data_IF_439415977279
#
_entry.id   IF_439415977279
#
_cell.length_a   1.000
_cell.length_b   1.000
_cell.length_c   1.000
_cell.angle_alpha   90.00
_cell.angle_beta   90.00
_cell.angle_gamma   90.00
#
_symmetry.space_group_name_H-M   'P 1'
#
loop_
_entity.id
_entity.type
_entity.pdbx_description
1 polymer ?
#
# COMPACT_ATOMS: atom_id res chain seq x y z
N UNK A 1 -0.13 15.26 35.42
CA UNK A 1 0.63 16.63 34.56
C UNK A 1 0.67 16.21 33.05
N UNK A 2 -0.98 17.14 32.80
CA UNK A 2 -1.36 16.66 31.57
C UNK A 2 -1.59 17.97 30.44
N UNK A 3 -0.62 18.35 30.08
CA UNK A 3 -0.60 19.02 28.89
C UNK A 3 -1.37 19.55 28.01
N UNK A 4 -3.02 19.95 27.81
CA UNK A 4 -3.59 19.78 26.53
C UNK A 4 -2.91 20.93 25.52
N UNK A 5 -2.34 20.76 24.57
CA UNK A 5 -1.58 21.39 23.14
C UNK A 5 -3.22 21.95 22.37
N UNK A 6 -3.81 23.25 22.33
CA UNK A 6 -4.52 23.82 22.00
C UNK A 6 -3.91 23.70 20.32
N UNK A 7 -4.88 23.04 19.54
CA UNK A 7 -4.88 23.47 18.43
C UNK A 7 -5.31 24.72 17.86
N UNK A 8 -4.95 25.78 17.69
CA UNK A 8 -5.42 26.75 16.65
C UNK A 8 -6.18 26.45 15.47
N UNK A 9 -7.11 26.46 15.14
CA UNK A 9 -7.60 26.28 13.73
C UNK A 9 -8.40 27.84 13.55
N UNK A 10 -7.54 28.29 12.40
CA UNK A 10 -7.55 29.75 11.53
C UNK A 10 -8.41 29.23 10.19
N UNK A 11 -9.24 30.31 10.10
CA UNK A 11 -10.28 30.12 9.29
C UNK A 11 -9.84 30.56 7.73
N UNK A 12 -10.64 30.10 6.72
CA UNK A 12 -10.84 30.90 5.23
C UNK A 12 -9.74 30.54 4.25
N UNK A 13 -10.26 29.63 3.14
CA UNK A 13 -10.65 29.95 1.88
C UNK A 13 -10.32 28.85 1.32
N UNK A 14 -11.59 28.03 0.28
CA UNK A 14 -11.51 26.95 -0.75
C UNK A 14 -10.43 26.11 -0.32
N UNK A 15 -11.48 25.09 -1.08
CA UNK A 15 -11.00 23.69 -1.79
C UNK A 15 -9.56 23.16 -1.57
N UNK A 16 -8.89 22.61 -0.58
CA UNK A 16 -8.05 21.31 -0.38
C UNK A 16 -8.53 20.77 0.67
N UNK A 17 -9.16 19.76 1.36
CA UNK A 17 -9.32 19.60 2.77
C UNK A 17 -7.98 19.20 3.55
N UNK A 18 -7.82 20.00 4.47
CA UNK A 18 -6.79 19.58 5.17
C UNK A 18 -6.75 18.02 5.51
N UNK A 19 -6.04 16.89 4.80
CA UNK A 19 -5.77 16.01 5.43
C UNK A 19 -5.01 16.29 7.05
N UNK A 20 -5.31 15.99 7.66
CA UNK A 20 -5.17 15.81 8.83
C UNK A 20 -4.14 14.51 8.90
N UNK A 21 -3.19 14.28 8.79
CA UNK A 21 -2.21 13.50 8.90
C UNK A 21 -1.94 13.23 10.85
N UNK A 22 -3.38 12.98 11.11
CA UNK A 22 -3.34 11.98 12.61
C UNK A 22 -2.46 10.87 12.69
N UNK A 23 -1.69 10.61 13.55
CA UNK A 23 -0.96 9.81 13.58
C UNK A 23 -2.21 8.53 14.05
N UNK A 24 -1.84 6.95 13.38
CA UNK A 24 -2.66 6.07 13.43
C UNK A 24 -3.76 5.97 12.77
N UNK A 25 -4.15 6.81 11.84
CA UNK A 25 -5.39 6.44 10.83
C UNK A 25 -4.72 5.13 10.23
N UNK A 26 -5.48 4.21 10.11
CA UNK A 26 -5.27 2.85 9.08
C UNK A 26 -5.72 3.55 7.99
N UNK A 27 -4.96 3.10 6.56
CA UNK A 27 -5.35 3.55 5.35
C UNK A 27 -6.59 2.37 5.02
N UNK A 28 -7.77 2.77 4.80
CA UNK A 28 -9.16 1.86 4.74
C UNK A 28 -8.87 1.57 3.26
N UNK A 29 -9.03 0.13 3.06
CA UNK A 29 -8.61 -0.22 1.69
C UNK A 29 -9.56 0.17 0.37
N UNK A 30 -10.72 0.74 0.41
CA UNK A 30 -11.64 0.22 -0.56
C UNK A 30 -11.39 1.87 -1.46
N UNK A 31 -10.29 2.31 -1.84
CA UNK A 31 -10.35 3.04 -3.16
C UNK A 31 -8.68 3.46 -3.36
N UNK A 32 -8.58 3.19 -4.23
CA UNK A 32 -6.95 3.17 -5.07
C UNK A 32 -6.49 4.78 -4.77
N UNK A 33 -7.31 5.53 -4.59
CA UNK A 33 -7.16 7.49 -4.45
C UNK A 33 -6.25 7.34 -2.88
N UNK A 34 -7.03 6.54 -2.05
CA UNK A 34 -6.90 6.53 -0.65
C UNK A 34 -5.64 5.17 -0.69
N UNK A 35 -5.12 4.79 -1.18
CA UNK A 35 -3.59 4.31 -1.14
C UNK A 35 -2.84 4.92 -1.04
N UNK A 36 -2.60 6.26 -2.39
CA UNK A 36 -1.72 7.30 -2.59
C UNK A 36 -1.54 7.83 -1.20
N UNK A 37 -2.38 8.32 -0.51
CA UNK A 37 -2.14 9.45 0.44
C UNK A 37 -1.76 8.63 1.68
N UNK A 38 -0.92 7.28 1.49
CA UNK A 38 -0.38 6.13 2.33
C UNK A 38 0.44 5.72 1.92
N UNK A 39 0.97 6.20 0.70
CA UNK A 39 2.29 6.49 0.32
C UNK A 39 3.93 6.46 1.41
N UNK A 40 4.18 5.78 1.13
CA UNK A 40 5.28 5.63 2.90
C UNK A 40 5.50 5.89 3.98
N UNK A 41 3.77 5.25 4.27
CA UNK A 41 3.46 4.68 5.62
C UNK A 41 3.79 2.87 5.34
N UNK A 42 4.10 2.57 6.52
CA UNK A 42 3.67 1.10 7.27
C UNK A 42 2.21 0.89 7.56
N UNK A 43 2.23 -0.17 6.62
CA UNK A 43 0.53 -0.30 6.37
C UNK A 43 0.24 -2.18 6.75
N UNK A 44 -0.50 -2.38 7.54
CA UNK A 44 -1.02 -3.42 7.36
C UNK A 44 -1.60 -3.94 6.46
N UNK A 45 -1.89 -4.93 5.29
CA UNK A 45 -2.86 -5.35 4.56
C UNK A 45 -3.28 -6.74 4.33
N UNK A 46 -4.88 -6.92 4.40
CA UNK A 46 -5.37 -8.34 4.48
C UNK A 46 -6.45 -8.45 2.95
N UNK A 47 -6.10 -9.46 2.36
CA UNK A 47 -6.81 -9.90 1.38
C UNK A 47 -6.55 -11.36 1.12
N UNK A 48 -6.83 -11.87 -0.38
CA UNK A 48 -6.47 -13.23 -0.76
C UNK A 48 -5.03 -13.27 -1.54
N UNK A 49 -4.58 -14.21 -1.31
CA UNK A 49 -3.34 -14.70 -2.35
C UNK A 49 -3.96 -14.80 -3.80
N UNK A 50 -3.27 -14.04 -4.84
CA UNK A 50 -3.96 -13.85 -6.02
C UNK A 50 -3.39 -15.04 -6.60
N UNK A 51 -4.19 -16.01 -7.72
CA UNK A 51 -4.03 -16.85 -8.38
C UNK A 51 -4.19 -16.44 -9.73
N UNK A 52 -4.38 -14.69 -10.16
CA UNK A 52 -4.14 -13.99 -11.14
C UNK A 52 -2.82 -13.27 -11.65
N UNK A 53 -1.64 -13.47 -12.20
CA UNK A 53 -0.57 -12.19 -11.73
C UNK A 53 -0.90 -11.47 -12.83
N UNK A 54 -1.44 -10.42 -12.42
CA UNK A 54 -1.30 -9.05 -13.76
C UNK A 54 0.37 -8.91 -13.90
N UNK A 55 0.19 -8.01 -15.30
CA UNK A 55 1.57 -7.69 -15.70
C UNK A 55 2.70 -6.54 -14.89
N UNK A 56 2.61 -6.92 -13.99
CA UNK A 56 3.80 -6.10 -12.73
C UNK A 56 5.16 -6.42 -13.34
N UNK A 57 5.90 -5.31 -13.01
CA UNK A 57 7.08 -5.61 -13.01
C UNK A 57 7.93 -6.28 -11.35
N UNK A 58 8.63 -6.98 -12.45
CA UNK A 58 8.99 -8.07 -10.55
C UNK A 58 10.24 -6.84 -10.03
N UNK A 59 9.64 -6.55 -9.05
CA UNK A 59 10.22 -5.15 -8.10
C UNK A 59 11.02 -6.14 -6.97
N UNK A 60 10.58 -7.39 -6.93
CA UNK A 60 11.90 -8.25 -6.27
C UNK A 60 13.30 -8.21 -6.59
N UNK A 61 14.12 -8.12 -5.48
CA UNK A 61 15.49 -8.18 -5.31
C UNK A 61 16.19 -9.47 -4.84
N UNK A 62 17.46 -9.25 -4.99
CA UNK A 62 18.36 -11.06 -4.60
C UNK A 62 17.74 -10.86 -3.57
N UNK A 63 17.26 -12.09 -3.32
CA UNK A 63 16.91 -13.05 -2.27
C UNK A 63 15.38 -12.62 -1.48
N UNK A 64 14.53 -11.75 -2.07
CA UNK A 64 13.52 -11.28 -1.88
C UNK A 64 12.56 -12.56 -2.71
N UNK A 65 11.12 -12.16 -2.12
CA UNK A 65 10.49 -13.24 -3.03
C UNK A 65 9.30 -11.99 -3.42
N UNK A 66 8.56 -11.99 -4.21
CA UNK A 66 7.26 -11.40 -4.68
C UNK A 66 6.12 -12.23 -4.96
N UNK A 67 4.72 -12.06 -4.01
CA UNK A 67 3.90 -12.32 -4.36
C UNK A 67 2.51 -11.19 -4.70
N UNK A 68 1.60 -11.64 -4.96
CA UNK A 68 0.64 -10.65 -5.38
C UNK A 68 -0.82 -10.87 -4.01
N UNK A 69 -1.26 -9.77 -3.83
CA UNK A 69 -2.37 -9.50 -3.20
C UNK A 69 -3.56 -8.50 -3.58
N UNK A 70 -4.82 -9.99 -3.47
CA UNK A 70 -5.97 -9.25 -3.98
C UNK A 70 -6.90 -8.55 -2.51
N UNK A 71 -7.28 -7.52 -2.82
CA UNK A 71 -7.50 -6.47 -1.70
C UNK A 71 -8.85 -5.98 -2.57
N UNK A 72 -10.09 -6.21 -2.46
CA UNK A 72 -11.86 -5.69 -2.89
C UNK A 72 -10.89 -5.77 -4.39
N UNK A 73 -11.29 -4.75 -5.30
CA UNK A 73 -10.75 -4.71 -6.90
C UNK A 73 -8.88 -4.35 -7.18
N UNK A 74 -8.65 -4.29 -6.01
CA UNK A 74 -6.70 -3.91 -6.31
C UNK A 74 -6.14 -5.14 -5.62
N UNK A 75 -5.49 -4.70 -7.49
CA UNK A 75 -3.87 -6.21 -6.49
C UNK A 75 -2.44 -5.78 -6.42
N UNK A 76 -2.21 -5.69 -5.22
CA UNK A 76 -0.48 -5.04 -4.71
C UNK A 76 0.20 -6.15 -4.66
N UNK A 77 1.64 -5.70 -4.65
CA UNK A 77 2.77 -6.96 -4.73
C UNK A 77 3.17 -6.53 -3.25
N UNK A 78 3.17 -7.31 -2.99
CA UNK A 78 4.38 -7.72 -1.83
C UNK A 78 5.15 -8.66 -1.53
N UNK A 79 6.56 -7.78 -1.11
CA UNK A 79 7.75 -8.16 -1.34
C UNK A 79 8.31 -8.44 0.14
N UNK A 80 9.08 -9.65 -0.05
CA UNK A 80 9.08 -10.25 1.23
C UNK A 80 10.42 -11.13 1.19
N UNK A 81 11.51 -11.72 2.72
CA UNK A 81 12.49 -11.94 2.87
C UNK A 81 12.26 -13.84 2.42
N UNK A 82 11.31 -13.98 2.46
CA UNK A 82 10.60 -15.65 2.73
C UNK A 82 9.31 -15.64 2.11
N UNK A 83 9.24 -17.20 1.34
CA UNK A 83 7.99 -17.54 0.76
C UNK A 83 6.87 -18.01 1.77
N UNK A 84 6.27 -17.26 2.58
CA UNK A 84 5.29 -18.06 3.18
C UNK A 84 4.37 -19.50 3.23
N UNK A 85 3.71 -19.46 2.14
CA UNK A 85 2.84 -20.34 1.59
C UNK A 85 1.83 -20.30 1.55
N UNK A 86 1.38 -19.09 1.62
CA UNK A 86 -0.21 -19.35 1.72
C UNK A 86 -1.16 -19.34 0.23
N UNK A 87 -1.95 -20.17 0.32
CA UNK A 87 -2.82 -20.42 -0.37
C UNK A 87 -4.46 -19.91 -0.60
N UNK A 88 -4.18 -19.06 0.72
CA UNK A 88 -6.08 -18.34 0.81
C UNK A 88 -5.69 -16.83 1.01
N UNK A 89 -6.18 -16.80 2.53
CA UNK A 89 -5.85 -15.37 3.11
C UNK A 89 -4.84 -15.26 3.65
N UNK A 90 -4.43 -14.11 3.28
CA UNK A 90 -3.13 -13.65 3.45
C UNK A 90 -2.96 -12.01 4.49
N UNK A 91 -2.30 -11.92 5.19
CA UNK A 91 -1.88 -10.51 6.09
C UNK A 91 -0.70 -9.99 6.13
N UNK A 92 -0.76 -8.73 5.45
CA UNK A 92 1.09 -8.77 4.65
C UNK A 92 1.14 -6.78 5.68
N UNK A 93 2.19 -6.55 6.41
CA UNK A 93 2.86 -5.61 7.23
C UNK A 93 4.10 -5.48 7.00
N UNK A 94 3.89 -3.75 6.16
CA UNK A 94 5.43 -3.56 5.41
C UNK A 94 5.07 -2.19 5.35
N UNK A 95 6.36 -1.77 4.29
CA UNK A 95 6.14 -0.12 4.26
C UNK A 95 5.21 0.25 2.65
N UNK A 96 3.98 0.43 2.70
CA UNK A 96 3.23 0.60 1.43
C UNK A 96 4.11 1.90 0.53
N UNK A 97 4.32 1.18 -1.02
CA UNK A 97 4.52 2.59 -1.95
C UNK A 97 3.50 2.82 -2.57
N UNK A 98 3.86 3.63 -3.93
CA UNK A 98 3.16 3.54 -4.77
C UNK A 98 4.27 3.40 -6.11
N UNK A 99 4.08 2.92 -7.19
CA UNK A 99 5.05 2.55 -8.19
C UNK A 99 4.51 3.14 -9.36
N UNK A 100 5.44 3.96 -9.52
CA UNK A 100 4.51 4.65 -11.31
C UNK A 100 6.27 4.69 -12.18
N UNK A 101 5.85 4.50 -13.21
CA UNK A 101 7.29 3.89 -13.88
C UNK A 101 7.27 4.98 -15.09
N UNK A 102 6.00 5.83 -15.01
CA UNK A 102 6.11 7.21 -15.61
C UNK A 102 5.98 7.26 -17.12
N UNK A 103 5.60 6.21 -17.51
CA UNK A 103 5.82 5.57 -19.30
C UNK A 103 4.31 6.31 -20.10
N UNK A 104 4.72 6.46 -20.96
CA UNK A 104 3.45 6.98 -22.20
C UNK A 104 2.85 5.57 -21.84
N UNK A 105 1.00 5.88 -21.70
CA UNK A 105 0.01 4.68 -21.96
C UNK A 105 0.47 4.14 -23.57
N UNK A 106 0.20 2.39 -23.01
CA UNK A 106 0.50 1.43 -23.82
C UNK A 106 2.19 0.83 -24.19
N UNK A 107 3.02 1.66 -23.41
CA UNK A 107 4.11 1.30 -23.00
C UNK A 107 4.11 0.55 -22.07
N UNK A 108 5.77 -0.56 -22.15
CA UNK A 108 6.47 -1.35 -20.85
C UNK A 108 6.31 -0.53 -19.66
N UNK A 109 6.67 1.04 -19.67
CA UNK A 109 6.51 1.38 -18.44
C UNK A 109 5.62 1.96 -17.99
N UNK A 110 4.01 2.42 -19.04
CA UNK A 110 3.18 2.21 -18.31
C UNK A 110 2.46 2.20 -16.67
N UNK A 111 3.02 1.18 -16.43
CA UNK A 111 2.44 0.61 -15.31
C UNK A 111 3.08 1.61 -14.00
N UNK A 112 1.60 1.59 -13.21
CA UNK A 112 1.08 2.25 -11.92
C UNK A 112 0.52 1.28 -10.92
N UNK A 113 0.76 0.73 -9.60
CA UNK A 113 0.41 0.27 -8.83
C UNK A 113 0.82 0.33 -7.32
N UNK A 114 0.44 -0.20 -6.35
CA UNK A 114 1.02 -0.30 -5.11
C UNK A 114 1.94 -1.84 -4.92
N UNK A 115 2.86 -1.31 -3.73
CA UNK A 115 4.14 -3.06 -3.46
C UNK A 115 3.66 -2.09 -1.92
N UNK A 116 4.29 -3.32 -1.40
CA UNK A 116 4.25 -3.30 -0.04
C UNK A 116 5.64 -4.14 0.40
N UNK A 117 6.80 -3.21 1.23
CA UNK A 117 8.01 -3.77 1.15
C UNK A 117 8.52 -4.23 2.29
N UNK A 118 9.19 -5.22 2.51
CA UNK A 118 9.97 -5.42 3.64
C UNK A 118 8.67 -6.00 4.65
N UNK A 119 7.47 -6.93 3.81
CA UNK A 119 6.65 -7.09 4.69
C UNK A 119 7.25 -8.35 5.25
N UNK A 120 6.38 -8.51 6.37
CA UNK A 120 5.82 -9.74 7.46
C UNK A 120 4.93 -9.92 7.12
N UNK A 121 4.78 -11.40 6.27
CA UNK A 121 3.54 -12.14 6.05
C UNK A 121 2.66 -13.08 7.03
N UNK A 122 1.57 -13.18 7.69
CA UNK A 122 1.02 -13.94 8.00
C UNK A 122 -0.58 -14.86 7.25
N UNK A 123 -0.18 -16.12 7.17
CA UNK A 123 -1.30 -17.05 6.58
C UNK A 123 -2.82 -16.77 7.35
N UNK A 124 -3.92 -17.22 6.83
CA UNK A 124 -4.92 -16.86 7.97
C UNK A 124 -6.18 -17.97 7.56
#
# INVERSE_FOLDING_TARGET
MTTMGLASCWWMLWGAGCAKSGAGGACVPEDPATWEACDGTRQTVSGTVSQAVANHPVSAGPGEVQLYLDVGNTQIVVITTSDPGCEGAMSATGDLRVVDLGGAPGTMNSYRGLVIGGAEVSCR
#
